data_IF_125531033529
#
_entry.id   IF_125531033529
#
_cell.length_a   1.000
_cell.length_b   1.000
_cell.length_c   1.000
_cell.angle_alpha   90.00
_cell.angle_beta   90.00
_cell.angle_gamma   90.00
#
_symmetry.space_group_name_H-M   'P 1'
#
loop_
_entity.id
_entity.type
_entity.pdbx_description
1 polymer ?
#
# COMPACT_ATOMS: atom_id res chain seq x y z
N UNK A 1 -0.91 -21.27 -9.10
CA UNK A 1 -2.55 -21.04 -8.80
C UNK A 1 -3.21 -20.60 -9.42
N UNK A 2 -3.59 -21.22 -10.66
CA UNK A 2 -3.85 -20.48 -11.95
C UNK A 2 -5.59 -20.52 -11.45
N UNK A 3 -5.88 -20.89 -10.56
CA UNK A 3 -7.99 -20.58 -9.97
C UNK A 3 -7.23 -19.14 -9.54
N UNK A 4 -6.56 -18.51 -8.79
CA UNK A 4 -6.89 -17.42 -8.35
C UNK A 4 -6.56 -16.48 -9.09
N UNK A 5 -5.89 -16.69 -10.38
CA UNK A 5 -6.23 -15.73 -11.19
C UNK A 5 -7.15 -15.66 -12.09
N UNK A 6 -8.15 -16.74 -12.25
CA UNK A 6 -9.84 -16.34 -12.66
C UNK A 6 -10.46 -15.77 -11.72
N UNK A 7 -9.81 -16.06 -10.41
CA UNK A 7 -11.14 -15.22 -9.77
C UNK A 7 -10.58 -13.79 -9.54
N UNK A 8 -9.98 -13.47 -9.84
CA UNK A 8 -8.52 -12.05 -9.89
C UNK A 8 -9.14 -11.57 -10.98
N UNK A 9 -9.74 -12.14 -11.94
CA UNK A 9 -10.05 -11.56 -12.92
C UNK A 9 -11.34 -11.04 -13.04
N UNK A 10 -12.08 -11.40 -12.58
CA UNK A 10 -13.26 -11.49 -12.25
C UNK A 10 -13.59 -9.78 -12.34
N UNK A 11 -14.57 -9.54 -13.76
CA UNK A 11 -15.61 -8.16 -13.69
C UNK A 11 -14.97 -7.26 -12.69
N UNK A 12 -14.92 -6.47 -14.45
CA UNK A 12 -13.77 -5.12 -13.71
C UNK A 12 -15.33 -3.83 -13.31
N UNK A 13 -16.54 -4.24 -14.03
CA UNK A 13 -17.74 -3.61 -13.37
C UNK A 13 -17.69 -3.38 -12.00
N UNK A 14 -17.68 -4.38 -11.43
CA UNK A 14 -17.51 -4.68 -10.06
C UNK A 14 -16.79 -4.36 -9.34
N UNK A 15 -15.34 -3.98 -10.34
CA UNK A 15 -14.30 -3.31 -9.20
C UNK A 15 -14.15 -2.01 -9.70
N UNK A 16 -15.20 -0.97 -10.35
CA UNK A 16 -14.97 0.31 -10.91
C UNK A 16 -16.33 0.68 -9.54
N UNK A 17 -17.25 -0.30 -9.27
CA UNK A 17 -18.39 0.38 -8.41
C UNK A 17 -17.97 0.27 -6.97
N UNK A 18 -17.18 -0.87 -6.90
CA UNK A 18 -16.53 -0.87 -5.64
C UNK A 18 -15.43 -0.05 -4.99
N UNK A 19 -14.47 0.52 -5.98
CA UNK A 19 -13.63 1.65 -6.01
C UNK A 19 -14.80 2.53 -5.35
N UNK A 20 -16.09 3.34 -6.50
CA UNK A 20 -16.19 4.67 -5.81
C UNK A 20 -17.35 4.56 -4.82
N UNK A 21 -17.61 3.26 -4.36
CA UNK A 21 -18.27 2.96 -3.06
C UNK A 21 -17.52 3.15 -1.99
N UNK A 22 -15.85 3.04 -2.20
CA UNK A 22 -14.45 2.61 -0.71
C UNK A 22 -14.35 4.44 -0.77
N UNK A 23 -14.16 5.03 -2.28
CA UNK A 23 -13.83 6.59 -2.20
C UNK A 23 -15.27 7.39 -1.29
N UNK A 24 -16.34 6.93 -1.67
CA UNK A 24 -17.27 7.73 -0.79
C UNK A 24 -17.58 7.20 0.74
N UNK A 25 -17.43 6.09 1.15
CA UNK A 25 -17.74 5.52 2.08
C UNK A 25 -16.84 5.49 3.03
N UNK A 26 -15.27 6.20 2.64
CA UNK A 26 -14.06 6.05 3.18
C UNK A 26 -13.93 6.30 4.87
N UNK A 27 -12.99 5.21 5.57
CA UNK A 27 -13.05 5.16 6.98
C UNK A 27 -12.40 6.48 7.45
N UNK A 28 -12.61 6.93 8.81
CA UNK A 28 -12.44 8.28 9.25
C UNK A 28 -10.50 7.63 9.05
N UNK A 29 -10.18 6.98 9.37
CA UNK A 29 -8.53 6.90 9.57
C UNK A 29 -8.00 7.16 7.99
N UNK A 30 -8.99 6.94 6.83
CA UNK A 30 -8.07 7.00 5.71
C UNK A 30 -8.19 8.61 5.57
N UNK A 31 -9.53 9.28 5.89
CA UNK A 31 -9.71 10.46 6.09
C UNK A 31 -8.75 11.11 6.83
N UNK A 32 -7.71 10.75 7.99
CA UNK A 32 -7.10 11.52 8.61
C UNK A 32 -5.66 11.14 7.24
N UNK A 33 -5.40 10.30 7.05
CA UNK A 33 -4.15 9.85 6.68
C UNK A 33 -4.13 10.44 5.16
N UNK A 34 -4.83 10.62 4.40
CA UNK A 34 -5.00 11.41 3.27
C UNK A 34 -4.76 12.75 3.38
N UNK A 35 -5.10 13.69 4.19
CA UNK A 35 -5.26 14.53 4.74
C UNK A 35 -3.60 15.11 5.17
N UNK A 36 -3.13 14.13 4.89
CA UNK A 36 -1.38 14.05 4.96
C UNK A 36 -0.54 13.53 3.58
N UNK A 37 -0.97 12.96 3.00
CA UNK A 37 -0.41 12.58 1.45
C UNK A 37 -1.11 13.33 0.59
N UNK A 38 -2.13 14.11 0.78
CA UNK A 38 -2.65 14.74 -0.41
C UNK A 38 -2.30 15.85 -0.64
N UNK A 39 -1.79 16.71 -1.90
CA UNK A 39 -1.74 17.67 -2.59
C UNK A 39 0.39 17.46 -2.37
N UNK A 40 0.42 16.75 -2.24
CA UNK A 40 2.19 16.36 -2.64
C UNK A 40 3.27 17.03 -1.54
N UNK A 41 2.43 16.76 -0.29
CA UNK A 41 2.86 17.20 1.24
C UNK A 41 4.04 16.39 1.53
N UNK A 42 4.15 15.74 1.26
CA UNK A 42 5.56 14.65 1.77
C UNK A 42 6.16 14.78 0.43
N UNK A 43 7.26 14.99 0.54
CA UNK A 43 8.56 15.16 -0.03
C UNK A 43 8.13 14.99 -1.84
N UNK A 44 7.17 15.80 -1.83
CA UNK A 44 6.78 16.20 -3.19
C UNK A 44 6.12 14.99 -3.95
N UNK A 45 5.45 13.72 -3.26
CA UNK A 45 5.42 12.81 -3.94
C UNK A 45 3.42 12.48 -4.37
N UNK A 46 3.17 12.30 -4.91
CA UNK A 46 1.76 12.34 -5.87
C UNK A 46 1.48 10.94 -4.95
N UNK A 47 0.22 11.14 -4.18
CA UNK A 47 -0.44 10.15 -3.72
C UNK A 47 -1.58 9.72 -4.29
N UNK A 48 -2.54 8.97 -4.52
CA UNK A 48 -3.76 8.16 -5.42
C UNK A 48 -4.61 7.21 -4.16
N UNK A 49 -5.82 7.52 -4.09
CA UNK A 49 -6.92 6.92 -2.89
C UNK A 49 -7.44 5.65 -3.59
N UNK A 50 -7.78 4.80 -3.78
CA UNK A 50 -8.34 3.36 -3.93
C UNK A 50 -7.76 3.33 -5.52
N UNK A 51 -6.90 3.13 -5.64
CA UNK A 51 -6.25 2.72 -6.74
C UNK A 51 -5.88 1.38 -7.11
N UNK A 52 -6.56 1.25 -8.47
CA UNK A 52 -6.94 -0.44 -9.04
C UNK A 52 -5.40 -0.82 -9.47
N UNK A 53 -5.06 -1.76 -9.42
CA UNK A 53 -3.85 -2.56 -10.22
C UNK A 53 -3.94 -3.73 -10.23
N UNK A 54 -3.88 -4.41 -11.64
CA UNK A 54 -4.64 -5.79 -11.25
C UNK A 54 -5.88 -6.04 -10.91
N UNK A 55 -6.30 -7.12 -9.98
CA UNK A 55 -7.69 -7.32 -9.37
C UNK A 55 -7.68 -6.67 -8.26
N UNK A 56 -6.38 -6.49 -7.52
CA UNK A 56 -6.82 -5.67 -6.18
C UNK A 56 -6.96 -3.78 -6.42
N UNK A 57 -7.43 -3.32 -5.51
CA UNK A 57 -7.52 -1.96 -4.90
C UNK A 57 -6.83 -1.39 -3.77
N UNK A 58 -5.89 -0.79 -3.89
CA UNK A 58 -4.85 -0.20 -3.16
C UNK A 58 -5.64 0.77 -2.26
N UNK A 59 -5.58 1.01 -1.01
CA UNK A 59 -6.00 2.26 -0.51
C UNK A 59 -5.35 3.75 -0.90
N UNK A 60 -3.60 3.26 -0.64
CA UNK A 60 -3.07 4.90 -0.76
C UNK A 60 -1.86 4.10 -1.86
N UNK A 61 -1.81 4.45 -2.82
CA UNK A 61 -0.82 4.15 -3.65
C UNK A 61 0.61 5.53 -4.05
N UNK A 62 1.66 5.27 -4.43
CA UNK A 62 2.42 6.27 -4.93
C UNK A 62 3.27 5.89 -5.95
N UNK A 63 2.61 6.08 -7.30
CA UNK A 63 3.60 5.42 -8.37
C UNK A 63 5.11 5.83 -8.48
N UNK A 64 5.30 6.67 -8.20
CA UNK A 64 6.42 7.21 -8.05
C UNK A 64 7.67 6.71 -7.27
N UNK A 65 6.93 6.48 -5.84
CA UNK A 65 7.83 5.51 -5.12
C UNK A 65 7.52 3.67 -5.58
N UNK A 66 6.34 3.45 -6.03
CA UNK A 66 6.09 1.89 -5.65
C UNK A 66 6.19 1.45 -4.90
N UNK A 67 5.26 2.39 -3.92
CA UNK A 67 4.64 2.38 -2.66
C UNK A 67 3.27 2.25 -2.18
N UNK A 68 2.87 1.14 -1.91
CA UNK A 68 1.52 1.18 -1.02
C UNK A 68 1.41 1.45 0.23
N UNK A 69 0.40 2.03 0.90
CA UNK A 69 0.13 2.14 2.35
C UNK A 69 -2.03 1.08 1.96
N UNK A 70 -1.94 0.44 2.97
CA UNK A 70 -2.53 -0.24 3.14
C UNK A 70 -3.13 -0.05 5.28
N UNK A 71 -4.42 0.23 5.14
CA UNK A 71 -4.89 0.33 6.84
C UNK A 71 -5.94 -0.80 6.77
N UNK A 72 -5.72 -1.25 8.10
CA UNK A 72 -6.40 -2.15 8.61
C UNK A 72 -7.07 -2.03 9.56
N UNK A 73 -8.68 -2.14 9.67
CA UNK A 73 -9.80 -1.52 10.58
C UNK A 73 -9.83 -2.67 11.41
N UNK A 74 -9.86 -4.36 11.30
CA UNK A 74 -10.16 -4.84 12.07
C UNK A 74 -9.00 -5.88 12.49
N UNK A 75 -8.54 -6.53 13.47
CA UNK A 75 -7.16 -7.35 12.95
C UNK A 75 -8.10 -9.02 12.60
N UNK A 76 -7.91 -9.48 11.00
CA UNK A 76 -8.17 -10.98 10.86
C UNK A 76 -7.46 -12.03 11.50
N UNK A 77 -7.66 -12.64 12.15
CA UNK A 77 -6.64 -13.03 12.62
C UNK A 77 -6.98 -14.71 12.11
N UNK A 78 -7.84 -14.48 11.30
CA UNK A 78 -7.90 -16.15 10.45
C UNK A 78 -6.71 -16.36 9.71
N UNK A 79 -6.34 -17.58 9.58
CA UNK A 79 -5.31 -18.24 8.44
C UNK A 79 -5.45 -17.61 7.16
N UNK A 80 -6.57 -17.74 6.81
CA UNK A 80 -7.24 -17.76 5.43
C UNK A 80 -7.07 -16.28 5.05
N UNK A 81 -7.14 -15.40 6.15
CA UNK A 81 -6.78 -13.76 5.59
C UNK A 81 -5.69 -13.70 5.50
N UNK A 82 -5.11 -13.83 6.85
CA UNK A 82 -3.38 -13.76 6.32
C UNK A 82 -2.82 -13.97 5.46
N UNK A 83 -2.99 -15.59 5.04
CA UNK A 83 -2.37 -16.15 3.91
C UNK A 83 -3.24 -15.66 2.49
N UNK A 84 -4.07 -14.53 2.45
CA UNK A 84 -4.54 -14.04 1.14
C UNK A 84 -3.57 -12.62 1.09
N UNK A 85 -3.61 -11.77 2.36
CA UNK A 85 -2.75 -10.87 2.37
C UNK A 85 -1.59 -10.82 2.09
N UNK A 86 -0.79 -12.35 2.20
CA UNK A 86 0.59 -12.44 2.25
C UNK A 86 0.97 -12.41 0.40
N UNK A 87 -0.04 -13.40 0.18
CA UNK A 87 -0.15 -13.43 -1.64
C UNK A 87 -0.44 -12.38 -2.12
N UNK A 88 -1.13 -11.58 -1.61
CA UNK A 88 -1.59 -10.63 -2.21
C UNK A 88 -0.12 -9.17 -2.43
N UNK A 89 0.32 -9.66 -1.72
CA UNK A 89 1.72 -8.83 -1.55
C UNK A 89 2.79 -9.10 -2.09
N UNK A 90 2.81 -10.73 -2.12
CA UNK A 90 3.70 -10.93 -3.02
C UNK A 90 3.78 -10.86 -4.43
N UNK A 91 2.35 -11.00 -5.04
CA UNK A 91 1.91 -10.84 -6.09
C UNK A 91 2.48 -8.73 -6.52
N UNK A 92 2.27 -8.43 -5.96
CA UNK A 92 2.17 -6.87 -5.98
C UNK A 92 3.83 -6.69 -6.12
N UNK A 93 4.51 -7.26 -5.03
CA UNK A 93 5.68 -7.23 -5.04
C UNK A 93 6.59 -8.05 -6.41
N UNK A 94 5.94 -9.01 -6.81
CA UNK A 94 6.81 -9.86 -7.66
C UNK A 94 6.34 -8.92 -9.49
N UNK A 95 5.00 -9.09 -9.63
CA UNK A 95 4.55 -8.31 -10.94
C UNK A 95 5.16 -6.43 -11.31
N UNK A 96 4.78 -6.06 -9.87
CA UNK A 96 5.12 -4.59 -10.25
C UNK A 96 5.80 -3.93 -9.90
N UNK A 97 6.48 -4.89 -8.44
CA UNK A 97 7.40 -4.47 -7.52
C UNK A 97 7.10 -3.23 -6.96
N UNK A 98 6.01 -3.38 -6.42
CA UNK A 98 4.93 -2.55 -5.64
C UNK A 98 5.31 -3.02 -3.84
N UNK A 99 5.62 -2.35 -3.05
CA UNK A 99 5.88 -2.65 -1.90
C UNK A 99 4.58 -2.05 -0.85
N UNK A 100 4.29 -3.24 0.13
CA UNK A 100 3.15 -2.85 0.80
C UNK A 100 3.69 -2.44 2.27
N UNK A 101 3.22 -1.20 2.71
CA UNK A 101 2.90 -0.96 4.23
C UNK A 101 2.09 -0.78 4.79
N UNK A 102 1.68 -1.38 6.02
CA UNK A 102 0.38 -1.57 6.61
C UNK A 102 0.49 -0.84 8.37
N UNK A 103 -0.52 -0.32 8.19
CA UNK A 103 -1.34 0.23 10.09
C UNK A 103 -2.36 0.17 9.97
N UNK A 104 -2.17 0.34 11.46
CA UNK A 104 -3.77 0.04 11.65
C UNK A 104 -4.58 1.10 11.86
N UNK A 105 -5.75 0.98 11.78
CA UNK A 105 -6.82 2.20 11.92
C UNK A 105 -6.24 2.84 13.58
N UNK A 106 -6.11 1.83 14.12
CA UNK A 106 -6.34 2.42 15.78
C UNK A 106 -4.59 3.97 15.95
N UNK A 107 -3.95 3.57 15.32
CA UNK A 107 -2.40 4.07 15.42
C UNK A 107 -2.69 5.18 14.53
N UNK A 108 -3.21 5.24 13.08
CA UNK A 108 -3.16 6.48 12.15
C UNK A 108 -4.35 7.67 13.29
N UNK A 109 -5.10 7.43 14.50
CA UNK A 109 -6.05 7.99 15.12
C UNK A 109 -5.18 8.73 16.54
N UNK A 110 -4.03 7.45 16.80
CA UNK A 110 -3.31 7.90 17.99
C UNK A 110 -2.34 8.46 17.56
N UNK A 111 -1.43 7.93 16.64
CA UNK A 111 0.20 8.45 16.16
C UNK A 111 0.64 9.04 15.12
N UNK A 112 -0.43 9.87 14.27
CA UNK A 112 -0.25 10.32 12.96
C UNK A 112 0.57 10.76 12.52
N UNK A 113 1.12 11.33 13.31
CA UNK A 113 2.55 12.64 13.47
C UNK A 113 3.65 10.95 12.83
N UNK A 114 3.67 10.45 14.01
CA UNK A 114 4.51 9.54 13.81
C UNK A 114 4.63 8.66 12.41
N UNK A 115 3.39 8.56 11.99
CA UNK A 115 3.54 7.65 11.14
C UNK A 115 3.85 8.47 9.51
N UNK A 116 3.37 9.63 9.20
CA UNK A 116 3.78 10.62 8.64
C UNK A 116 5.04 10.66 8.56
N UNK A 117 5.62 10.95 9.69
CA UNK A 117 7.33 11.02 9.74
C UNK A 117 7.85 9.46 8.89
N UNK A 118 7.46 8.28 9.66
CA UNK A 118 7.83 6.96 8.85
C UNK A 118 7.90 7.27 7.88
N UNK A 119 6.39 7.79 7.17
CA UNK A 119 6.54 7.64 5.67
C UNK A 119 7.20 8.44 4.72
N UNK A 120 7.59 9.69 5.68
CA UNK A 120 8.94 10.87 5.19
C UNK A 120 10.30 9.62 5.05
N UNK A 121 10.25 8.99 5.92
CA UNK A 121 11.65 8.30 6.12
C UNK A 121 12.11 7.67 4.29
N UNK A 122 10.50 6.49 4.57
CA UNK A 122 10.50 5.62 3.47
C UNK A 122 10.80 6.32 2.45
N UNK A 123 9.90 7.76 2.30
CA UNK A 123 10.09 7.68 0.97
C UNK A 123 11.78 8.61 0.86
N UNK A 124 12.11 9.00 1.44
CA UNK A 124 13.44 9.42 1.34
C UNK A 124 14.51 8.41 1.20
N UNK A 125 14.18 7.28 1.94
CA UNK A 125 15.15 6.40 1.77
C UNK A 125 15.04 5.71 -0.13
N UNK A 126 13.75 5.27 -0.31
CA UNK A 126 13.49 5.10 -1.66
C UNK A 126 14.01 5.81 -2.80
N UNK A 127 13.80 7.03 -2.63
CA UNK A 127 14.22 8.51 -3.60
C UNK A 127 16.03 8.13 -3.56
N UNK A 128 16.39 8.39 -2.44
CA UNK A 128 18.01 8.42 -2.33
C UNK A 128 18.96 6.60 -2.75
N UNK A 129 17.58 5.25 -2.84
CA UNK A 129 18.57 4.24 -3.60
C UNK A 129 18.69 4.68 -5.20
N UNK A 130 17.45 5.49 -5.31
CA UNK A 130 17.71 5.45 -7.00
C UNK A 130 18.12 6.28 -7.34
N UNK A 131 18.96 7.50 -6.63
CA UNK A 131 20.09 8.34 -6.85
C UNK A 131 21.37 7.50 -7.09
N UNK A 132 21.54 6.12 -6.50
CA UNK A 132 22.66 6.20 -5.95
C UNK A 132 22.15 4.11 -6.70
N UNK A 133 21.68 3.65 -7.57
CA UNK A 133 21.18 2.63 -7.83
C UNK A 133 22.42 1.48 -7.50
N UNK A 134 23.16 1.58 -7.69
CA UNK A 134 24.79 0.23 -7.39
C UNK A 134 24.08 -0.13 -6.28
N UNK A 135 23.52 1.26 -5.24
CA UNK A 135 23.57 -0.01 -3.80
C UNK A 135 22.91 -0.80 -3.70
N UNK A 136 22.56 -1.22 -4.25
CA UNK A 136 21.74 -2.16 -4.17
C UNK A 136 20.36 -2.13 -3.59
N UNK A 137 19.62 -3.46 -4.39
CA UNK A 137 18.72 -3.42 -3.98
C UNK A 137 18.34 -4.62 -2.53
N UNK A 138 19.57 -4.69 -2.27
CA UNK A 138 19.32 -5.27 -1.40
C UNK A 138 18.89 -5.02 -0.05
N UNK A 139 18.68 -4.18 -0.25
CA UNK A 139 18.07 -3.27 1.31
C UNK A 139 16.65 -3.42 1.41
N UNK A 140 16.13 -3.33 0.09
CA UNK A 140 14.81 -4.29 0.21
C UNK A 140 14.53 -5.77 0.89
N UNK A 141 15.66 -6.33 0.20
CA UNK A 141 15.63 -7.90 0.47
C UNK A 141 15.74 -8.22 1.83
N UNK A 142 16.88 -7.31 1.93
CA UNK A 142 17.15 -7.19 3.73
C UNK A 142 16.05 -7.55 4.77
N UNK A 143 15.18 -6.63 4.66
CA UNK A 143 14.10 -6.74 5.19
C UNK A 143 13.69 -8.36 5.82
N UNK A 144 13.48 -8.89 3.98
CA UNK A 144 12.86 -9.72 4.22
C UNK A 144 13.79 -10.86 5.12
N UNK A 145 14.65 -10.95 4.57
CA UNK A 145 15.46 -11.79 4.69
C UNK A 145 16.19 -11.75 5.98
N UNK A 146 16.29 -10.99 6.44
CA UNK A 146 16.93 -10.39 7.30
C UNK A 146 17.38 -11.78 7.85
N UNK A 147 17.18 -11.96 7.40
CA UNK A 147 17.31 -12.91 7.76
C UNK A 147 17.61 -13.37 8.55
#
# INVERSE_FOLDING_TARGET
MPHDKANFSSNRYNRRSLRRDLRTKGTSAEAVLWGSLRAKQIEGIQWRRQFSIGPFILDFYAPQLKLCIELDGEPHYTPDGADYDLRREEWLFREHGIRTIRFENNDIFRHNESIVEYIRKVTREILKEREHPTNCPSVYRGTSEAE
#
